data_IF_544626136717
#
_entry.id   IF_544626136717
#
_cell.length_a   1.000
_cell.length_b   1.000
_cell.length_c   1.000
_cell.angle_alpha   90.00
_cell.angle_beta   90.00
_cell.angle_gamma   90.00
#
_symmetry.space_group_name_H-M   'P 1'
#
loop_
_entity.id
_entity.type
_entity.pdbx_description
1 polymer ?
#
# COMPACT_ATOMS: atom_id res chain seq x y z
N UNK A 1 3.39 3.50 12.78
CA UNK A 1 4.33 2.89 14.05
C UNK A 1 5.53 2.21 12.86
N UNK A 2 6.87 2.00 13.03
CA UNK A 2 7.64 1.55 12.20
C UNK A 2 7.77 -0.08 12.71
N UNK A 3 8.22 -0.93 11.19
CA UNK A 3 8.08 -2.66 11.69
C UNK A 3 9.54 -2.76 12.54
N UNK A 4 10.03 -3.96 13.31
CA UNK A 4 11.14 -4.04 14.20
C UNK A 4 10.75 -5.54 13.64
N UNK A 5 12.27 -6.25 13.84
CA UNK A 5 12.47 -7.71 14.16
C UNK A 5 11.83 -8.71 15.01
N UNK A 6 11.10 -8.10 16.32
CA UNK A 6 11.16 -8.38 17.85
C UNK A 6 9.09 -9.00 17.45
N UNK A 7 8.53 -8.07 16.19
CA UNK A 7 6.96 -8.19 15.72
C UNK A 7 6.46 -9.50 15.26
N UNK A 8 5.71 -10.37 16.11
CA UNK A 8 4.91 -11.26 15.46
C UNK A 8 4.10 -11.16 14.07
N UNK A 9 3.66 -11.66 13.64
CA UNK A 9 2.99 -11.72 12.25
C UNK A 9 2.23 -11.05 11.88
N UNK A 10 1.27 -11.14 12.79
CA UNK A 10 -0.27 -10.11 13.43
C UNK A 10 0.28 -8.55 13.37
N UNK A 11 1.45 -8.42 14.74
CA UNK A 11 1.64 -7.03 14.17
C UNK A 11 2.31 -6.33 13.34
N UNK A 12 2.97 -7.44 12.21
CA UNK A 12 3.65 -6.81 11.23
C UNK A 12 2.39 -6.40 10.27
N UNK A 13 1.53 -7.64 10.29
CA UNK A 13 0.38 -7.40 8.95
C UNK A 13 -0.85 -5.94 9.31
N UNK A 14 -0.96 -5.69 10.71
CA UNK A 14 -1.98 -4.84 11.32
C UNK A 14 -0.90 -3.40 11.18
N UNK A 15 0.54 -3.72 11.10
CA UNK A 15 1.21 -2.42 11.15
C UNK A 15 1.69 -1.91 9.62
N UNK A 16 1.64 -2.97 8.37
CA UNK A 16 1.62 -3.05 6.78
C UNK A 16 -0.07 -2.08 6.65
N UNK A 17 -0.81 -2.67 6.87
CA UNK A 17 -2.32 -2.01 7.01
C UNK A 17 -2.28 -0.75 7.24
N UNK A 18 -2.02 -0.63 8.34
CA UNK A 18 -2.22 1.22 8.93
C UNK A 18 -1.25 2.26 7.92
N UNK A 19 -0.35 1.22 7.05
CA UNK A 19 0.61 2.41 6.34
C UNK A 19 0.06 2.30 5.65
N UNK A 20 -0.16 1.40 4.94
CA UNK A 20 -1.35 1.62 3.50
C UNK A 20 -2.69 2.09 3.60
N UNK A 21 -3.10 2.23 4.73
CA UNK A 21 -4.41 3.36 4.71
C UNK A 21 -4.29 4.65 4.58
N UNK A 22 -3.10 5.37 5.24
CA UNK A 22 -2.79 6.61 5.54
C UNK A 22 -2.04 7.18 4.15
N UNK A 23 -0.82 6.28 3.51
CA UNK A 23 0.03 6.03 2.89
C UNK A 23 -0.77 7.20 1.19
N UNK A 24 -0.24 7.65 1.06
CA UNK A 24 -0.23 8.65 -0.58
C UNK A 24 0.94 8.31 -1.35
N UNK A 25 0.74 7.53 -2.40
CA UNK A 25 1.90 7.25 -2.65
C UNK A 25 1.96 8.37 -4.36
N UNK A 26 0.99 8.94 -4.56
CA UNK A 26 0.90 9.70 -5.66
C UNK A 26 1.51 11.20 -5.32
N UNK A 27 1.41 11.76 -3.98
CA UNK A 27 1.67 12.94 -3.42
C UNK A 27 3.18 12.88 -2.83
N UNK A 28 3.24 11.93 -1.77
CA UNK A 28 4.18 11.68 -0.91
C UNK A 28 4.44 9.97 -1.59
N UNK A 29 5.64 10.17 -2.06
CA UNK A 29 5.88 8.96 -2.72
C UNK A 29 6.84 8.13 -2.17
N UNK A 30 6.71 6.75 -1.60
CA UNK A 30 8.13 5.90 -0.81
C UNK A 30 9.05 6.15 -2.03
N UNK A 31 10.11 5.80 -1.15
CA UNK A 31 11.48 5.42 -1.88
C UNK A 31 12.42 4.82 -1.17
N UNK A 32 13.08 3.72 -1.98
CA UNK A 32 14.44 2.94 -0.90
C UNK A 32 15.39 3.39 -1.52
N UNK A 33 15.89 4.04 -2.29
CA UNK A 33 16.65 5.12 -2.52
C UNK A 33 17.23 5.86 -1.94
N UNK A 34 18.39 5.78 -0.80
CA UNK A 34 18.63 7.02 -0.23
C UNK A 34 19.69 7.72 -0.85
N UNK A 35 19.27 9.31 -1.43
CA UNK A 35 19.79 10.17 -2.38
C UNK A 35 21.25 10.04 -2.36
N UNK A 36 21.92 9.87 -2.82
CA UNK A 36 23.68 9.72 -3.06
C UNK A 36 23.75 10.60 -4.46
N UNK A 37 25.04 11.35 -4.05
CA UNK A 37 25.46 12.80 -4.99
C UNK A 37 25.57 12.24 -6.41
N UNK A 38 24.94 10.98 -6.81
CA UNK A 38 25.32 10.93 -8.61
C UNK A 38 23.82 11.83 -8.90
N UNK A 39 24.07 12.75 -10.04
CA UNK A 39 23.06 12.97 -10.68
C UNK A 39 22.38 12.54 -11.88
N UNK A 40 22.36 11.24 -11.59
CA UNK A 40 21.65 10.24 -13.32
C UNK A 40 20.84 9.45 -13.14
N UNK A 41 20.14 9.64 -11.94
CA UNK A 41 18.77 9.17 -11.62
C UNK A 41 17.55 9.94 -12.10
N UNK A 42 16.68 9.25 -12.61
CA UNK A 42 15.18 9.91 -12.35
C UNK A 42 14.61 10.38 -11.02
N UNK A 43 14.68 11.72 -11.19
CA UNK A 43 13.70 12.27 -9.85
C UNK A 43 12.64 11.43 -9.39
N UNK A 44 11.91 11.73 -8.80
CA UNK A 44 10.38 11.65 -8.05
C UNK A 44 9.29 12.34 -8.77
N UNK A 45 9.56 13.21 -9.30
CA UNK A 45 8.58 14.28 -10.32
C UNK A 45 8.91 13.46 -12.27
N UNK A 46 10.07 13.20 -11.72
CA UNK A 46 10.12 12.52 -13.63
C UNK A 46 9.52 10.97 -13.27
N UNK A 47 9.50 10.53 -12.94
CA UNK A 47 8.13 9.32 -12.18
C UNK A 47 6.53 9.35 -12.23
N UNK A 48 6.14 10.63 -11.25
CA UNK A 48 5.08 11.11 -11.19
C UNK A 48 4.47 11.77 -12.49
N UNK A 49 5.08 12.33 -13.43
CA UNK A 49 4.45 12.98 -14.91
C UNK A 49 4.76 11.87 -16.12
N UNK A 50 5.19 10.29 -15.62
CA UNK A 50 4.84 9.40 -16.44
C UNK A 50 4.17 8.24 -15.65
N UNK A 51 3.67 8.08 -14.48
CA UNK A 51 3.04 7.22 -13.92
C UNK A 51 2.10 8.05 -12.71
N UNK A 52 1.48 6.95 -12.41
CA UNK A 52 0.28 7.18 -11.12
C UNK A 52 0.41 7.41 -10.13
N UNK A 53 1.55 5.99 -9.80
CA UNK A 53 1.39 5.89 -8.30
C UNK A 53 3.19 5.48 -8.59
N UNK A 54 4.08 6.11 -7.64
CA UNK A 54 5.67 5.94 -7.29
C UNK A 54 5.82 5.00 -6.35
N UNK A 55 6.92 4.30 -5.93
CA UNK A 55 7.55 3.85 -5.12
C UNK A 55 9.07 3.24 -5.89
N UNK A 56 9.78 3.49 -4.93
CA UNK A 56 11.04 3.83 -6.14
C UNK A 56 12.03 2.89 -5.44
N UNK A 57 12.52 1.98 -6.00
CA UNK A 57 13.69 1.07 -5.89
C UNK A 57 14.82 1.51 -4.72
N UNK A 58 16.08 0.66 -4.82
CA UNK A 58 16.86 1.19 -3.76
C UNK A 58 17.79 1.58 -5.04
N UNK A 59 17.80 1.41 -6.42
CA UNK A 59 18.89 1.94 -7.39
C UNK A 59 18.61 3.11 -7.62
N UNK A 60 17.30 3.54 -7.24
CA UNK A 60 16.85 4.57 -7.69
C UNK A 60 15.98 5.21 -9.67
N UNK A 61 16.49 3.72 -9.70
CA UNK A 61 15.74 3.65 -11.54
C UNK A 61 14.61 3.05 -11.55
N UNK A 62 14.31 2.32 -10.82
CA UNK A 62 12.96 1.66 -11.29
C UNK A 62 11.90 2.20 -9.98
N UNK A 63 10.71 2.27 -11.07
CA UNK A 63 9.38 2.54 -9.97
C UNK A 63 8.97 1.37 -9.46
N UNK A 64 8.99 0.86 -8.70
CA UNK A 64 7.73 -0.04 -7.99
C UNK A 64 6.47 -0.58 -8.12
N UNK A 65 5.87 0.57 -8.42
CA UNK A 65 4.38 0.81 -8.26
C UNK A 65 4.63 1.14 -9.76
N UNK A 66 4.98 1.12 -10.78
CA UNK A 66 4.54 1.44 -12.16
C UNK A 66 3.40 0.69 -13.05
N UNK A 67 2.93 0.05 -12.39
CA UNK A 67 1.86 -1.01 -12.80
C UNK A 67 0.37 -0.80 -11.94
N UNK A 68 0.62 0.24 -10.80
CA UNK A 68 -0.37 0.64 -10.18
C UNK A 68 -0.78 1.68 -10.54
N UNK A 69 -2.42 1.79 -11.11
CA UNK A 69 -3.28 3.00 -11.12
C UNK A 69 -3.55 3.83 -10.10
N UNK A 70 -3.99 4.93 -10.04
CA UNK A 70 -4.24 5.76 -8.62
C UNK A 70 -5.63 4.86 -8.08
N UNK A 71 -6.46 4.60 -8.97
CA UNK A 71 -7.72 3.95 -8.78
C UNK A 71 -7.46 2.61 -8.07
N UNK A 72 -6.44 1.92 -8.92
CA UNK A 72 -6.25 0.53 -7.44
C UNK A 72 -5.70 0.84 -6.26
N UNK A 73 -4.68 1.76 -6.30
CA UNK A 73 -4.34 1.82 -4.96
C UNK A 73 -4.91 2.71 -4.42
N UNK A 74 -5.99 3.38 -4.73
CA UNK A 74 -7.43 4.01 -3.68
C UNK A 74 -7.96 2.91 -3.51
N UNK A 75 -8.44 1.99 -4.14
CA UNK A 75 -8.98 0.44 -3.42
C UNK A 75 -8.11 0.09 -2.22
N UNK A 76 -6.83 -0.29 -2.62
CA UNK A 76 -5.92 -0.93 -1.83
C UNK A 76 -6.01 -0.27 -0.20
N UNK A 77 -6.07 1.30 -0.69
CA UNK A 77 -6.17 2.55 0.71
C UNK A 77 -7.24 1.97 1.66
N UNK A 78 -8.74 1.69 0.52
CA UNK A 78 -10.20 1.51 1.00
C UNK A 78 -9.98 0.10 2.04
N UNK A 79 -9.59 -0.83 0.94
CA UNK A 79 -9.66 -2.14 1.67
C UNK A 79 -8.65 -2.48 3.07
N UNK A 80 -7.33 -1.76 3.43
CA UNK A 80 -6.84 -1.39 3.85
C UNK A 80 -7.39 -1.07 5.37
N UNK A 81 -7.96 0.10 5.12
CA UNK A 81 -8.83 0.54 5.95
C UNK A 81 -10.18 -0.28 6.65
N UNK A 82 -10.83 -0.84 5.69
CA UNK A 82 -11.82 -1.67 6.28
C UNK A 82 -11.33 -3.06 6.91
N UNK A 83 -10.02 -3.52 6.74
CA UNK A 83 -9.31 -5.05 7.66
C UNK A 83 -8.84 -4.44 9.12
N UNK A 84 -8.46 -3.12 8.82
CA UNK A 84 -8.00 -2.24 10.22
C UNK A 84 -9.52 -2.20 10.97
N UNK A 85 -10.54 -1.53 10.44
CA UNK A 85 -11.81 -1.87 11.07
C UNK A 85 -12.19 -3.12 11.88
N UNK A 86 -11.97 -4.13 10.90
CA UNK A 86 -12.60 -5.39 11.20
C UNK A 86 -11.46 -5.90 12.23
N UNK A 87 -10.34 -5.75 12.73
CA UNK A 87 -9.51 -6.04 13.57
C UNK A 87 -9.55 -5.78 14.70
N UNK A 88 -9.99 -3.78 14.68
CA UNK A 88 -10.30 -3.35 15.84
C UNK A 88 -11.19 -3.69 16.25
N UNK A 89 -12.28 -4.19 15.68
CA UNK A 89 -13.92 -4.74 16.49
C UNK A 89 -13.67 -6.06 16.83
N UNK A 90 -13.70 -6.18 18.07
CA UNK A 90 -13.62 -7.45 18.73
C UNK A 90 -14.53 -8.51 18.88
N UNK A 91 -15.15 -8.64 17.41
CA UNK A 91 -15.44 -9.63 17.17
C UNK A 91 -14.82 -11.10 16.83
N UNK A 92 -15.91 -12.22 16.96
CA UNK A 92 -14.82 -13.29 17.29
C UNK A 92 -14.54 -13.73 15.29
N UNK A 93 -15.19 -12.87 14.81
CA UNK A 93 -15.21 -13.20 13.15
C UNK A 93 -14.10 -12.44 11.92
N UNK A 94 -13.30 -12.23 12.84
CA UNK A 94 -12.26 -11.00 11.83
C UNK A 94 -11.48 -11.62 10.49
N UNK A 95 -11.08 -12.89 11.21
CA UNK A 95 -10.34 -13.56 10.74
C UNK A 95 -11.24 -14.15 9.04
N UNK A 96 -12.32 -14.68 9.59
CA UNK A 96 -12.74 -15.24 8.58
C UNK A 96 -13.08 -13.83 7.65
N UNK A 97 -14.11 -12.94 8.34
CA UNK A 97 -13.97 -12.03 7.21
C UNK A 97 -12.80 -11.51 6.25
N UNK A 98 -11.34 -11.45 6.93
CA UNK A 98 -10.24 -10.88 5.80
C UNK A 98 -9.81 -12.15 5.61
N UNK A 99 -10.09 -13.07 5.29
CA UNK A 99 -9.25 -14.64 4.77
C UNK A 99 -9.97 -15.69 4.08
N UNK A 100 -11.24 -15.77 4.73
CA UNK A 100 -11.70 -16.81 4.89
C UNK A 100 -12.86 -16.48 3.50
N UNK A 101 -13.87 -15.48 3.67
CA UNK A 101 -14.83 -14.76 2.53
C UNK A 101 -14.69 -14.35 1.32
N UNK A 102 -14.40 -15.72 0.54
CA UNK A 102 -14.60 -15.60 -1.01
C UNK A 102 -15.54 -13.98 -1.27
N UNK A 103 -15.61 -13.17 -1.80
CA UNK A 103 -16.36 -12.29 -2.56
C UNK A 103 -16.25 -12.52 -3.88
N UNK A 104 -17.40 -12.81 -4.82
CA UNK A 104 -17.55 -12.50 -6.10
C UNK A 104 -17.45 -11.02 -6.91
N UNK A 105 -16.98 -10.99 -7.80
CA UNK A 105 -16.59 -10.08 -9.02
C UNK A 105 -18.00 -9.02 -8.65
N UNK A 106 -19.15 -9.53 -9.15
CA UNK A 106 -20.42 -9.19 -8.98
C UNK A 106 -20.73 -8.09 -7.57
N UNK A 107 -20.30 -9.01 -6.36
CA UNK A 107 -20.63 -8.20 -5.29
C UNK A 107 -19.29 -7.24 -4.48
N UNK A 108 -18.29 -6.96 -5.36
CA UNK A 108 -17.63 -6.05 -4.90
C UNK A 108 -17.52 -4.61 -5.70
N UNK A 109 -18.58 -4.57 -6.52
CA UNK A 109 -18.89 -2.93 -6.81
C UNK A 109 -20.42 -3.21 -7.06
N UNK A 110 -20.91 -1.38 -6.88
CA UNK A 110 -21.99 -1.24 -6.85
C UNK A 110 -22.58 -1.37 -7.86
N UNK A 111 -21.75 -1.02 -9.36
CA UNK A 111 -22.18 -1.22 -10.47
C UNK A 111 -21.33 -1.98 -11.40
N UNK A 112 -21.67 -2.72 -12.46
CA UNK A 112 -20.86 -3.76 -13.91
C UNK A 112 -21.23 -2.90 -14.98
#
# INVERSE_FOLDING_TARGET
KKLNKTMNSYQVLRTTLINLSRADWILEPPSLFEDKHDKTQPTSDEFRNVGHCVFIDRTGYFNLAYMLTSSVFARVKQEAELAINALDCSHHNCFDILFMTHLSFSRKFDHI
#
